data_IF_626906148977
#
_entry.id   IF_626906148977
#
_cell.length_a   1.000
_cell.length_b   1.000
_cell.length_c   1.000
_cell.angle_alpha   90.00
_cell.angle_beta   90.00
_cell.angle_gamma   90.00
#
_symmetry.space_group_name_H-M   'P 1'
#
loop_
_entity.id
_entity.type
_entity.pdbx_description
1 polymer ?
#
# COMPACT_ATOMS: atom_id res chain seq x y z
N UNK A 1 -0.54 10.17 16.81
CA UNK A 1 -0.16 8.65 16.18
C UNK A 1 -0.35 7.92 17.66
N UNK A 2 -1.10 7.21 17.89
CA UNK A 2 -1.23 5.83 18.76
C UNK A 2 -0.70 4.70 18.46
N UNK A 3 0.03 3.77 19.39
CA UNK A 3 0.88 2.80 19.15
C UNK A 3 0.40 1.21 17.92
N UNK A 4 -0.82 1.71 17.83
CA UNK A 4 -2.01 0.66 17.27
C UNK A 4 -1.91 1.58 16.16
N UNK A 5 -1.94 2.72 15.62
CA UNK A 5 -2.03 3.41 14.36
C UNK A 5 -0.44 3.12 13.81
N UNK A 6 0.66 3.57 14.54
CA UNK A 6 2.17 3.37 13.73
C UNK A 6 2.16 1.73 13.43
N UNK A 7 1.64 0.88 14.53
CA UNK A 7 1.69 -0.65 14.12
C UNK A 7 0.75 -1.08 12.60
N UNK A 8 -0.21 -0.35 12.73
CA UNK A 8 -1.15 -0.59 11.19
C UNK A 8 -0.46 0.02 10.31
N UNK A 9 0.32 1.34 10.16
CA UNK A 9 0.38 2.15 9.39
C UNK A 9 2.13 1.42 8.54
N UNK A 10 2.80 0.82 9.83
CA UNK A 10 3.96 -0.05 9.44
C UNK A 10 3.59 -1.36 8.28
N UNK A 11 2.44 -1.98 8.88
CA UNK A 11 2.07 -3.01 7.99
C UNK A 11 1.31 -3.03 6.56
N UNK A 12 0.83 -1.81 6.41
CA UNK A 12 -0.16 -1.15 5.54
C UNK A 12 1.44 -0.60 4.66
N UNK A 13 2.29 0.05 4.34
CA UNK A 13 3.41 0.09 3.86
C UNK A 13 4.17 -0.80 3.29
N UNK A 14 4.61 -2.13 4.36
CA UNK A 14 5.31 -3.11 3.78
C UNK A 14 4.24 -3.79 2.93
N UNK A 15 3.08 -4.08 2.76
CA UNK A 15 2.47 -5.08 1.80
C UNK A 15 1.95 -3.51 0.75
N UNK A 16 2.45 -2.35 1.04
CA UNK A 16 1.73 -1.94 -0.55
C UNK A 16 3.42 -2.16 -1.18
N UNK A 17 4.70 -1.85 -0.29
CA UNK A 17 5.88 -2.01 -1.11
C UNK A 17 6.04 -3.63 -1.67
N UNK A 18 5.43 -4.89 -1.19
CA UNK A 18 5.71 -5.69 -1.89
C UNK A 18 4.92 -5.70 -3.06
N UNK A 19 3.39 -5.50 -2.99
CA UNK A 19 2.28 -5.45 -4.10
C UNK A 19 2.83 -4.12 -5.39
N UNK A 20 3.83 -3.30 -4.70
CA UNK A 20 5.01 -2.27 -5.87
C UNK A 20 5.44 -3.47 -6.57
N UNK A 21 6.47 -4.01 -5.56
CA UNK A 21 7.66 -5.02 -6.33
C UNK A 21 6.73 -6.11 -7.36
N UNK A 22 5.80 -6.84 -7.23
CA UNK A 22 4.76 -7.56 -7.92
C UNK A 22 4.58 -6.97 -9.17
N UNK A 23 4.26 -5.74 -9.21
CA UNK A 23 4.01 -4.94 -10.18
C UNK A 23 5.21 -4.45 -10.93
N UNK A 24 6.19 -4.25 -10.56
CA UNK A 24 6.90 -3.93 -11.37
C UNK A 24 8.12 -4.92 -11.72
N UNK A 25 7.55 -6.42 -11.25
CA UNK A 25 8.22 -7.65 -11.69
C UNK A 25 7.15 -8.29 -12.64
N UNK A 26 5.98 -7.37 -13.06
CA UNK A 26 4.73 -8.02 -13.91
C UNK A 26 4.23 -9.12 -13.70
N UNK A 27 4.49 -9.27 -12.50
CA UNK A 27 3.32 -10.41 -11.62
C UNK A 27 1.95 -10.16 -11.15
N UNK A 28 1.70 -9.13 -11.32
CA UNK A 28 -0.14 -8.13 -11.43
C UNK A 28 -0.14 -7.40 -12.19
N UNK A 29 -1.33 -7.21 -12.88
CA UNK A 29 -1.67 -5.95 -13.39
C UNK A 29 -2.05 -4.62 -12.30
N UNK A 30 -1.82 -3.55 -13.50
CA UNK A 30 -2.02 -2.23 -12.34
C UNK A 30 -3.82 -2.24 -12.05
N UNK A 31 -4.52 -2.69 -12.68
CA UNK A 31 -5.80 -2.66 -11.88
C UNK A 31 -6.05 -4.20 -10.61
N UNK A 32 -5.08 -4.88 -10.99
CA UNK A 32 -5.19 -5.82 -9.45
C UNK A 32 -4.15 -5.34 -8.21
N UNK A 33 -2.90 -4.22 -8.51
CA UNK A 33 -2.45 -3.84 -7.37
C UNK A 33 -3.61 -2.49 -7.33
N UNK A 34 -4.40 -1.74 -8.01
CA UNK A 34 -5.48 -0.71 -7.41
C UNK A 34 -6.44 -1.26 -6.55
N UNK A 35 -6.49 -2.75 -6.90
CA UNK A 35 -8.05 -3.39 -5.84
C UNK A 35 -7.26 -4.15 -4.53
N UNK A 36 -5.37 -4.16 -4.86
CA UNK A 36 -4.85 -4.23 -3.40
C UNK A 36 -4.69 -3.39 -2.18
N UNK A 37 -4.50 -2.39 -3.64
CA UNK A 37 -4.57 -0.74 -2.28
C UNK A 37 -6.18 -0.55 -1.56
N UNK A 38 -7.16 -0.42 -2.66
CA UNK A 38 -8.15 -0.21 -2.09
C UNK A 38 -8.51 -1.32 -0.63
N UNK A 39 -8.42 -2.85 -0.86
CA UNK A 39 -8.45 -3.58 0.11
C UNK A 39 -8.04 -3.28 0.83
N UNK A 40 -6.57 -2.81 1.26
CA UNK A 40 -5.58 -2.69 2.16
C UNK A 40 -5.84 -1.01 2.89
N UNK A 41 -5.84 -0.34 2.47
CA UNK A 41 -6.68 1.13 3.11
C UNK A 41 -7.97 0.91 3.30
N UNK A 42 -9.11 0.05 3.28
CA UNK A 42 -10.05 -0.41 3.75
C UNK A 42 -9.50 -1.10 5.83
N UNK A 43 -8.79 -2.04 5.26
CA UNK A 43 -8.01 -3.12 6.52
C UNK A 43 -7.26 -2.55 7.34
N UNK A 44 -6.25 -1.56 6.85
CA UNK A 44 -5.71 -0.81 8.25
C UNK A 44 -5.99 0.53 8.58
N UNK A 45 -6.94 1.73 7.45
CA UNK A 45 -6.76 2.79 7.75
C UNK A 45 -5.77 3.26 7.98
N UNK A 46 -5.04 3.37 7.29
CA UNK A 46 -3.48 4.05 7.27
C UNK A 46 -3.88 5.85 7.55
N UNK A 47 -2.81 6.41 8.26
CA UNK A 47 -3.06 7.53 8.89
C UNK A 47 -2.26 8.85 7.98
N UNK A 48 -1.24 8.10 7.64
CA UNK A 48 -0.17 8.92 6.70
C UNK A 48 -0.29 8.10 5.09
N UNK A 49 -1.12 9.17 4.68
CA UNK A 49 -1.66 8.91 3.34
C UNK A 49 -0.64 7.81 2.39
N UNK A 50 -1.17 7.68 1.37
CA UNK A 50 0.07 6.99 0.41
C UNK A 50 1.37 7.86 -0.16
N UNK A 51 1.69 7.83 0.81
CA UNK A 51 3.47 8.99 0.72
C UNK A 51 4.43 8.21 0.10
N UNK A 52 3.93 6.73 -0.03
CA UNK A 52 4.81 5.51 -0.96
C UNK A 52 4.13 5.14 -2.53
N UNK A 53 3.20 5.08 -2.06
CA UNK A 53 2.39 4.84 -2.88
C UNK A 53 2.35 5.39 -4.11
N UNK A 54 1.80 6.72 -4.54
CA UNK A 54 1.63 7.87 -5.25
C UNK A 54 2.84 8.49 -5.82
N UNK A 55 4.06 8.34 -5.01
CA UNK A 55 5.75 8.64 -5.93
C UNK A 55 5.56 8.09 -7.40
N UNK A 56 5.46 9.01 -8.28
CA UNK A 56 5.08 9.31 -9.71
C UNK A 56 5.10 7.74 -10.05
N UNK A 57 4.07 7.04 -10.48
CA UNK A 57 4.31 6.33 -12.06
C UNK A 57 3.72 7.37 -13.04
N UNK A 58 4.98 8.24 -13.29
CA UNK A 58 5.53 8.88 -14.52
C UNK A 58 6.73 8.41 -15.10
#
# INVERSE_FOLDING_TARGET
>A
MSKEQMKQEKLYQITMSIAKKMLDDGLITKEEYTIIDTKMQEKYQPTLGTLFADIDLI
#
